data_IF_564327205550
#
_entry.id   IF_564327205550
#
_cell.length_a   1.000
_cell.length_b   1.000
_cell.length_c   1.000
_cell.angle_alpha   90.00
_cell.angle_beta   90.00
_cell.angle_gamma   90.00
#
_symmetry.space_group_name_H-M   'P 1'
#
loop_
_entity.id
_entity.type
_entity.pdbx_description
1 polymer ?
#
# COMPACT_ATOMS: atom_id res chain seq x y z
N UNK A 1 0.36 0.46 -8.27
CA UNK A 1 1.49 0.04 -6.77
C UNK A 1 2.68 0.86 -6.72
N UNK A 2 3.18 0.60 -7.81
CA UNK A 2 4.46 1.08 -7.81
C UNK A 2 5.20 2.83 -8.04
N UNK A 3 4.35 3.37 -8.40
CA UNK A 3 4.03 4.88 -8.90
C UNK A 3 3.68 5.49 -7.45
N UNK A 4 2.87 4.77 -6.30
CA UNK A 4 2.55 5.70 -4.88
C UNK A 4 3.28 5.06 -3.87
N UNK A 5 3.45 3.93 -3.74
CA UNK A 5 3.95 2.91 -2.42
C UNK A 5 4.62 3.71 -1.72
N UNK A 6 5.65 4.37 -2.57
CA UNK A 6 6.68 4.49 -2.12
C UNK A 6 6.76 5.83 -1.35
N UNK A 7 5.31 6.69 -1.47
CA UNK A 7 5.26 8.04 -0.86
C UNK A 7 5.67 9.21 -1.83
N UNK A 8 6.29 9.12 -2.68
CA UNK A 8 7.06 9.94 -3.56
C UNK A 8 8.38 10.46 -3.23
N UNK A 9 8.56 9.58 -2.11
CA UNK A 9 9.88 9.66 -1.37
C UNK A 9 11.00 8.27 -1.44
N UNK A 10 10.26 7.27 -1.98
CA UNK A 10 10.69 6.26 -2.39
C UNK A 10 10.32 5.69 -3.64
N UNK A 11 11.69 5.02 -4.51
CA UNK A 11 11.28 4.37 -5.69
C UNK A 11 11.08 2.57 -5.15
N UNK A 12 10.21 2.60 -5.80
CA UNK A 12 9.72 1.02 -5.62
C UNK A 12 9.75 0.17 -7.29
N UNK A 13 10.38 -0.35 -7.01
CA UNK A 13 10.49 -1.84 -7.54
C UNK A 13 9.52 -2.97 -7.16
N UNK A 14 8.65 -3.92 -8.45
CA UNK A 14 8.02 -4.73 -7.97
C UNK A 14 8.54 -6.15 -8.89
N UNK A 15 8.90 -7.11 -8.05
CA UNK A 15 9.21 -8.21 -8.34
C UNK A 15 8.24 -9.47 -8.80
N UNK A 16 7.65 -9.78 -7.45
CA UNK A 16 6.48 -10.47 -7.70
C UNK A 16 5.31 -9.93 -6.66
N UNK A 17 3.79 -10.17 -7.49
CA UNK A 17 2.99 -10.13 -7.10
C UNK A 17 1.65 -10.68 -6.94
N UNK A 18 1.55 -11.83 -6.23
CA UNK A 18 0.24 -12.58 -6.48
C UNK A 18 -0.70 -12.40 -5.87
N UNK A 19 -1.63 -11.41 -6.10
CA UNK A 19 -2.39 -10.89 -4.98
C UNK A 19 -4.08 -11.66 -4.61
N UNK A 20 -3.69 -12.73 -4.39
CA UNK A 20 -4.95 -14.14 -3.75
C UNK A 20 -3.93 -14.44 -2.69
N UNK A 21 -5.31 -15.31 -1.60
CA UNK A 21 -5.02 -15.79 -0.73
C UNK A 21 -3.88 -17.18 -0.57
N UNK A 22 -2.25 -17.14 0.08
CA UNK A 22 -1.45 -17.64 -0.45
C UNK A 22 -0.41 -17.11 -0.89
N UNK A 23 -0.64 -16.32 -1.94
CA UNK A 23 0.00 -15.50 -3.40
C UNK A 23 1.44 -15.18 -2.29
N UNK A 24 2.44 -14.30 -3.02
CA UNK A 24 3.54 -14.09 -2.25
C UNK A 24 3.39 -12.48 -3.09
N UNK A 25 4.69 -11.46 -2.64
CA UNK A 25 4.96 -10.63 -3.05
C UNK A 25 6.57 -10.19 -2.78
N UNK A 26 6.98 -9.73 -3.68
CA UNK A 26 8.19 -9.27 -3.77
C UNK A 26 8.67 -8.00 -4.29
N UNK A 27 9.30 -6.79 -3.31
CA UNK A 27 9.34 -5.55 -3.97
C UNK A 27 11.02 -5.17 -2.98
N UNK A 28 11.55 -4.01 -4.20
CA UNK A 28 12.73 -3.65 -3.67
C UNK A 28 12.37 -2.03 -3.66
N UNK A 29 12.01 -1.15 -1.82
CA UNK A 29 12.09 -0.33 -1.92
C UNK A 29 13.85 0.53 -1.24
N UNK A 30 13.89 1.48 -2.70
CA UNK A 30 15.26 2.75 -2.62
C UNK A 30 14.81 4.17 -2.31
N UNK A 31 15.89 4.55 -1.69
CA UNK A 31 16.27 5.77 -1.43
C UNK A 31 17.48 5.63 -1.52
N UNK A 32 18.41 6.27 -0.73
CA UNK A 32 19.83 6.07 -0.83
C UNK A 32 20.35 4.76 -0.75
N UNK A 33 19.61 4.08 -0.27
CA UNK A 33 19.98 2.68 0.28
C UNK A 33 18.83 1.88 -0.78
N UNK A 34 19.10 0.32 -0.33
CA UNK A 34 17.92 -0.62 -1.46
C UNK A 34 17.80 -1.65 -0.05
N UNK A 35 16.19 -1.53 0.06
CA UNK A 35 15.61 -2.32 0.72
C UNK A 35 14.99 -3.42 0.19
N UNK A 36 14.77 -4.93 0.50
CA UNK A 36 14.14 -6.04 -0.15
C UNK A 36 13.28 -6.17 0.97
N UNK A 37 12.25 -6.25 0.32
CA UNK A 37 10.86 -6.64 1.36
C UNK A 37 9.69 -7.58 0.94
N UNK A 38 9.54 -8.95 1.18
CA UNK A 38 9.34 -10.00 0.92
C UNK A 38 7.88 -10.09 1.87
N UNK A 39 6.73 -11.11 1.47
CA UNK A 39 5.24 -10.85 2.15
C UNK A 39 4.76 -12.29 1.41
N UNK A 40 3.17 -11.95 2.06
CA UNK A 40 2.21 -13.40 1.79
C UNK A 40 0.95 -12.52 1.95
N UNK A 41 0.26 -12.98 1.06
CA UNK A 41 -1.19 -12.15 0.89
C UNK A 41 -2.14 -13.46 1.92
N UNK A 42 -2.35 -13.06 3.13
CA UNK A 42 -2.99 -13.88 3.98
C UNK A 42 -4.46 -14.10 3.73
N UNK A 43 -5.44 -12.88 3.54
CA UNK A 43 -6.36 -12.76 3.05
C UNK A 43 -6.66 -11.87 1.64
N UNK A 44 -7.51 -11.98 0.71
CA UNK A 44 -7.73 -10.95 -0.15
C UNK A 44 -9.26 -11.47 -0.72
N UNK A 45 -10.04 -10.48 -0.32
CA UNK A 45 -11.60 -9.83 -0.46
C UNK A 45 -11.59 -8.77 -1.46
N UNK A 46 -11.79 -9.26 -2.43
CA UNK A 46 -11.96 -8.20 -3.46
C UNK A 46 -12.91 -7.06 -3.35
N UNK A 47 -12.57 -5.60 -3.32
CA UNK A 47 -12.99 -4.27 -3.24
C UNK A 47 -13.26 -4.04 -1.14
N UNK A 48 -12.91 -4.87 -0.21
CA UNK A 48 -12.85 -5.22 1.05
C UNK A 48 -12.12 -5.16 1.62
N UNK A 49 -11.22 -6.41 1.54
CA UNK A 49 -10.32 -5.97 2.46
C UNK A 49 -8.75 -7.11 2.06
N UNK A 50 -7.85 -6.45 2.28
CA UNK A 50 -6.17 -7.13 2.07
C UNK A 50 -5.63 -7.46 3.42
N UNK A 51 -5.02 -8.38 3.98
CA UNK A 51 -4.51 -8.75 4.54
C UNK A 51 -3.13 -9.77 3.92
N UNK A 52 -1.92 -9.21 4.44
CA UNK A 52 -0.67 -9.55 4.29
C UNK A 52 0.31 -9.42 5.39
N UNK A 53 1.34 -10.77 5.44
CA UNK A 53 2.45 -10.40 6.15
C UNK A 53 3.83 -8.79 5.87
N UNK A 54 4.78 -8.56 6.41
CA UNK A 54 5.26 -7.33 6.48
C UNK A 54 6.60 -7.93 7.56
N UNK A 55 7.97 -7.09 7.01
CA UNK A 55 9.31 -7.75 7.31
C UNK A 55 8.91 -7.91 8.59
N UNK A 56 8.42 -6.95 9.51
CA UNK A 56 7.84 -7.07 10.60
C UNK A 56 6.23 -6.20 11.12
N UNK A 57 6.01 -7.61 11.51
CA UNK A 57 4.40 -7.66 11.65
C UNK A 57 3.34 -8.01 10.56
N UNK A 58 2.08 -7.49 10.43
CA UNK A 58 1.28 -7.76 9.79
C UNK A 58 0.07 -6.40 9.13
N UNK A 59 0.17 -6.11 8.19
CA UNK A 59 -0.69 -5.16 7.77
C UNK A 59 -2.04 -6.26 7.07
N UNK A 60 -3.23 -4.74 7.84
CA UNK A 60 -4.46 -5.02 7.53
C UNK A 60 -4.84 -4.03 6.51
N UNK A 61 -5.65 -4.26 5.08
CA UNK A 61 -5.80 -2.72 4.49
C UNK A 61 -7.70 -3.08 4.80
N UNK A 62 -8.48 -2.04 5.10
CA UNK A 62 -9.79 -2.57 4.96
C UNK A 62 -10.30 -1.19 4.12
N UNK A 63 -11.60 -1.77 3.07
CA UNK A 63 -12.36 -0.49 2.26
C UNK A 63 -13.44 -0.94 2.35
N UNK A 64 -14.05 0.64 2.41
CA UNK A 64 -15.32 0.59 2.91
C UNK A 64 -16.27 1.47 1.77
N UNK A 65 -17.23 1.49 1.20
CA UNK A 65 -17.61 2.75 -0.07
C UNK A 65 -18.95 3.45 1.40
N UNK A 66 -18.17 4.26 0.62
CA UNK A 66 -18.70 5.41 1.74
C UNK A 66 -19.34 6.76 0.62
N UNK A 67 -20.09 7.79 0.93
CA UNK A 67 -20.73 8.93 0.10
C UNK A 67 -19.69 9.84 -0.40
N UNK A 68 -19.43 9.74 -1.90
CA UNK A 68 -18.66 10.55 -2.25
C UNK A 68 -17.31 9.63 -2.48
N UNK A 69 -16.75 8.86 -2.03
CA UNK A 69 -15.46 7.74 -2.17
C UNK A 69 -15.57 6.09 -1.04
N UNK A 70 -14.16 6.14 -1.03
CA UNK A 70 -14.01 5.08 -0.56
C UNK A 70 -13.16 5.64 0.92
N UNK A 71 -13.35 5.01 2.08
CA UNK A 71 -12.73 4.78 3.16
C UNK A 71 -11.82 3.61 3.11
N UNK A 72 -10.27 4.18 3.84
CA UNK A 72 -9.52 3.29 3.73
C UNK A 72 -9.15 3.26 5.17
N UNK A 73 -8.89 2.25 6.03
CA UNK A 73 -8.65 1.79 7.26
C UNK A 73 -7.10 1.03 6.79
N UNK A 74 -6.20 1.58 7.58
CA UNK A 74 -5.02 0.76 7.58
C UNK A 74 -4.10 0.60 9.10
N UNK A 75 -4.30 -0.75 9.05
CA UNK A 75 -3.59 -1.22 10.35
C UNK A 75 -1.93 -2.01 10.06
N UNK A 76 -1.78 -1.57 10.95
CA UNK A 76 -0.02 -2.41 10.73
C UNK A 76 0.42 -2.71 12.71
N UNK A 77 -0.08 -3.94 12.91
CA UNK A 77 0.00 -4.65 13.82
C UNK A 77 1.40 -5.26 14.54
N UNK A 78 1.36 -5.85 15.06
CA UNK A 78 3.30 -6.69 15.43
C UNK A 78 3.95 -5.88 15.48
N UNK A 79 4.50 -4.69 15.77
CA UNK A 79 5.45 -4.09 15.75
C UNK A 79 6.25 -3.84 16.75
N UNK A 80 7.72 -4.28 17.52
CA UNK A 80 8.22 -4.81 18.53
C UNK A 80 8.38 -3.04 19.08
N UNK A 81 8.14 -2.33 19.11
CA UNK A 81 8.42 -0.99 19.82
C UNK A 81 7.65 0.26 19.19
N UNK A 82 7.59 1.26 19.78
CA UNK A 82 7.67 3.02 19.53
C UNK A 82 8.19 3.26 18.18
N UNK A 83 9.51 3.45 18.22
CA UNK A 83 10.39 4.31 17.51
C UNK A 83 10.01 3.16 16.16
N UNK A 84 9.62 1.95 15.98
CA UNK A 84 9.07 1.28 15.08
C UNK A 84 7.88 1.45 14.56
N UNK A 85 6.65 1.82 15.39
CA UNK A 85 5.48 2.22 15.46
C UNK A 85 5.75 3.58 14.48
N UNK A 86 6.18 4.66 15.02
CA UNK A 86 6.76 6.08 14.67
C UNK A 86 6.74 6.21 13.12
N UNK A 87 8.09 5.35 13.20
CA UNK A 87 8.71 5.25 11.51
C UNK A 87 7.60 4.87 10.39
N UNK A 88 6.96 3.67 10.58
CA UNK A 88 6.21 2.94 9.63
C UNK A 88 4.77 3.61 9.74
N UNK A 89 4.62 4.73 10.55
CA UNK A 89 3.31 5.12 10.64
C UNK A 89 3.70 6.72 9.57
N UNK A 90 4.85 6.80 9.85
CA UNK A 90 5.46 8.45 9.06
C UNK A 90 5.18 7.59 7.27
N UNK A 91 5.91 6.62 6.91
CA UNK A 91 6.02 6.04 5.40
C UNK A 91 4.49 5.54 4.53
N UNK A 92 3.78 5.18 6.21
CA UNK A 92 2.15 4.40 5.07
C UNK A 92 1.46 6.06 5.07
N UNK A 93 1.29 6.69 5.79
CA UNK A 93 0.66 7.93 5.70
C UNK A 93 1.15 8.84 3.99
N UNK A 94 2.53 8.61 4.26
CA UNK A 94 3.20 9.53 2.92
C UNK A 94 2.69 8.23 1.64
N UNK A 95 2.37 7.09 1.69
CA UNK A 95 2.12 6.21 0.61
C UNK A 95 0.66 6.66 0.50
N UNK A 96 -0.23 6.48 1.35
CA UNK A 96 -2.18 6.54 1.43
C UNK A 96 -1.93 8.15 0.72
N UNK A 97 -1.64 9.01 1.22
CA UNK A 97 -1.31 10.00 0.32
C UNK A 97 -1.47 10.31 -1.10
N UNK A 98 -0.18 9.72 -1.22
CA UNK A 98 -0.02 9.30 -2.90
C UNK A 98 -0.79 8.77 -3.70
N UNK A 99 -1.61 7.43 -2.36
CA UNK A 99 -2.04 6.90 -3.72
C UNK A 99 -3.64 7.63 -3.68
N UNK A 100 -4.28 8.46 -3.09
CA UNK A 100 -4.84 9.71 -3.14
C UNK A 100 -5.06 10.69 -4.34
N UNK A 101 -4.02 10.93 -4.29
CA UNK A 101 -3.33 12.06 -5.27
C UNK A 101 -3.48 11.48 -6.62
N UNK A 102 -3.03 9.86 -6.66
CA UNK A 102 -3.05 9.14 -8.21
C UNK A 102 -3.97 9.09 -8.73
N UNK A 103 -5.25 8.52 -7.81
CA UNK A 103 -6.65 7.99 -7.99
C UNK A 103 -7.19 9.18 -8.95
N UNK A 104 -6.68 10.59 -7.85
CA UNK A 104 -7.53 11.96 -8.28
C UNK A 104 -7.48 12.03 -9.60
N UNK A 105 -5.53 12.03 -10.27
CA UNK A 105 -5.35 12.40 -11.63
C UNK A 105 -5.75 11.11 -12.70
N UNK A 106 -6.25 9.78 -12.05
CA UNK A 106 -6.65 9.00 -13.16
C UNK A 106 -8.13 9.53 -13.32
N UNK A 107 -8.91 9.84 -12.25
CA UNK A 107 -9.93 9.95 -12.98
C UNK A 107 -10.24 11.40 -13.80
N UNK A 108 -9.44 12.34 -13.25
CA UNK A 108 -9.29 13.52 -14.24
C UNK A 108 -9.08 12.94 -15.79
N UNK A 109 -8.09 12.04 -16.10
CA UNK A 109 -7.83 11.22 -17.18
C UNK A 109 -8.43 10.70 -18.15
N UNK A 110 -9.33 10.26 -17.40
CA UNK A 110 -10.33 9.15 -18.04
C UNK A 110 -11.99 10.06 -18.36
N UNK A 111 -11.73 11.33 -17.41
CA UNK A 111 -13.12 12.10 -18.44
C UNK A 111 -12.49 12.69 -19.07
N UNK A 112 -11.53 12.96 -19.69
CA UNK A 112 -11.32 13.84 -21.00
C UNK A 112 -11.15 12.77 -21.90
N UNK A 113 -11.06 11.60 -21.74
CA UNK A 113 -10.57 10.52 -22.77
C UNK A 113 -12.54 10.55 -23.43
N UNK A 114 -13.43 10.81 -23.04
CA UNK A 114 -14.60 10.68 -23.20
C UNK A 114 -15.70 12.22 -24.20
N UNK A 115 -14.79 12.97 -24.02
CA UNK A 115 -15.13 14.19 -25.04
C UNK A 115 -14.26 14.23 -26.18
#
# INVERSE_FOLDING_TARGET
MAKWYGGGVMDVEIHALEAEPGGSFSITMRDDEAYDVEGEFLEVVENEQIVHTWYVGQVTVELADVAGGTEIVFTHDGLPDRATTDQHTEGWVAAIEALATAVEKRKGRESDRHK
#
